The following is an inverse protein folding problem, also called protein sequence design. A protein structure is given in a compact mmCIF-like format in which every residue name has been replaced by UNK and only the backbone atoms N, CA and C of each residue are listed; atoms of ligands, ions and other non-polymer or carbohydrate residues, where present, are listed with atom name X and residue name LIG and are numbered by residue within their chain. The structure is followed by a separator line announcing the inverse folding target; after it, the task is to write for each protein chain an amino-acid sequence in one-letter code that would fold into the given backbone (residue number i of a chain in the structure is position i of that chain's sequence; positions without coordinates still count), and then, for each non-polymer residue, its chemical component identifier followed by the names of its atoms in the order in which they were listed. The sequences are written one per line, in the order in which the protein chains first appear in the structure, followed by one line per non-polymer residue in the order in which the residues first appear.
data_IF_066068421724
#
_entry.id   IF_066068421724
#
_cell.length_a   1.000
_cell.length_b   1.000
_cell.length_c   1.000
_cell.angle_alpha   90.00
_cell.angle_beta   90.00
_cell.angle_gamma   90.00
#
_symmetry.space_group_name_H-M   'P 1'
#
loop_
_entity.id
_entity.type
_entity.pdbx_description
1 polymer ?
#
# COMPACT_ATOMS: atom_id res chain seq x y z
N UNK A 1 -44.68 62.78 -9.35
CA UNK A 1 -44.30 61.47 -10.24
C UNK A 1 -43.10 61.30 -10.01
N UNK A 2 -42.82 60.35 -8.87
CA UNK A 2 -43.66 59.03 -8.31
C UNK A 2 -43.91 58.43 -9.80
N UNK A 3 -42.89 57.46 -9.35
CA UNK A 3 -43.59 55.71 -9.72
C UNK A 3 -42.69 54.75 -9.04
N UNK A 4 -43.21 53.88 -7.89
CA UNK A 4 -42.38 52.81 -7.74
C UNK A 4 -42.86 51.53 -8.52
N UNK A 5 -42.24 50.50 -8.51
CA UNK A 5 -42.98 48.82 -8.74
C UNK A 5 -43.04 48.54 -10.22
N UNK A 6 -42.28 47.67 -10.68
CA UNK A 6 -42.97 46.09 -11.44
C UNK A 6 -41.64 45.32 -11.22
N UNK A 7 -41.51 44.40 -10.14
CA UNK A 7 -42.48 43.23 -9.81
C UNK A 7 -42.46 41.92 -11.27
N UNK A 8 -42.27 41.00 -10.49
CA UNK A 8 -42.63 39.29 -10.96
C UNK A 8 -41.30 38.66 -10.33
N UNK A 9 -42.15 38.03 -8.90
CA UNK A 9 -42.77 37.47 -8.57
C UNK A 9 -42.55 35.53 -9.30
N UNK A 10 -42.44 34.83 -7.99
CA UNK A 10 -42.11 33.91 -7.93
C UNK A 10 -42.27 32.20 -9.14
N UNK A 11 -41.44 31.83 -8.83
CA UNK A 11 -41.73 30.27 -9.02
C UNK A 11 -40.97 29.28 -7.63
N UNK A 12 -41.53 29.39 -6.20
CA UNK A 12 -41.61 28.67 -5.56
C UNK A 12 -42.82 27.49 -5.81
N UNK A 13 -42.13 26.44 -6.05
CA UNK A 13 -42.68 25.42 -6.11
C UNK A 13 -42.05 24.32 -5.42
N UNK A 14 -42.39 24.00 -4.03
CA UNK A 14 -42.10 22.93 -3.58
C UNK A 14 -42.70 22.16 -3.67
N UNK A 15 -42.74 20.90 -4.52
CA UNK A 15 -43.24 19.50 -4.43
C UNK A 15 -42.73 18.35 -4.77
N UNK A 16 -41.61 17.94 -4.13
CA UNK A 16 -42.27 16.65 -3.40
C UNK A 16 -41.61 15.50 -4.26
N UNK A 17 -41.11 14.51 -4.58
CA UNK A 17 -41.15 12.64 -4.15
C UNK A 17 -41.40 12.54 -5.79
N UNK A 18 -40.33 12.08 -6.42
CA UNK A 18 -40.39 11.67 -7.60
C UNK A 18 -38.88 11.19 -7.98
N UNK A 19 -38.19 10.12 -6.95
CA UNK A 19 -36.97 9.46 -7.06
C UNK A 19 -37.28 8.01 -8.25
N UNK A 20 -37.83 9.06 -9.41
CA UNK A 20 -37.51 7.89 -10.33
C UNK A 20 -37.68 8.36 -12.23
N UNK A 21 -36.29 8.34 -12.07
CA UNK A 21 -35.04 7.50 -13.57
C UNK A 21 -34.43 6.92 -13.32
N UNK A 22 -34.64 5.70 -13.03
CA UNK A 22 -34.25 4.21 -13.45
C UNK A 22 -33.70 4.40 -14.46
N UNK A 23 -32.33 4.50 -15.32
CA UNK A 23 -32.14 3.97 -16.80
C UNK A 23 -30.07 4.18 -16.23
N UNK A 24 -29.86 3.01 -15.87
CA UNK A 24 -28.32 2.52 -15.66
C UNK A 24 -28.28 2.33 -14.70
N UNK A 25 -28.50 0.67 -14.62
CA UNK A 25 -28.52 -0.39 -13.84
C UNK A 25 -27.86 -0.35 -12.05
N UNK A 26 -28.58 -0.61 -11.17
CA UNK A 26 -27.51 0.17 -9.74
C UNK A 26 -26.83 -0.92 -9.54
N UNK A 27 -25.75 0.14 -9.58
CA UNK A 27 -24.12 -0.58 -9.22
C UNK A 27 -24.76 -1.16 -8.03
N UNK A 28 -24.12 -2.40 -8.17
CA UNK A 28 -24.01 -3.66 -6.69
C UNK A 28 -23.90 -2.19 -5.27
N UNK A 29 -24.49 -2.74 -4.46
CA UNK A 29 -23.86 -1.62 -2.94
C UNK A 29 -22.96 -2.06 -2.51
N UNK A 30 -22.24 -3.32 -2.93
CA UNK A 30 -21.05 -3.72 -2.80
C UNK A 30 -19.69 -2.74 -3.56
N UNK A 31 -20.11 -2.45 -4.57
CA UNK A 31 -19.25 -1.71 -5.46
C UNK A 31 -19.26 -0.36 -5.14
N UNK A 32 -20.75 0.41 -4.88
CA UNK A 32 -20.59 1.72 -4.32
C UNK A 32 -19.77 1.84 -3.32
N UNK A 33 -19.84 1.16 -2.03
CA UNK A 33 -19.41 1.37 -1.31
C UNK A 33 -17.75 1.29 -1.29
N UNK A 34 -17.34 0.17 -1.85
CA UNK A 34 -15.76 0.40 -2.69
C UNK A 34 -15.77 1.47 -3.29
N UNK A 35 -16.14 2.16 -4.06
CA UNK A 35 -15.66 3.22 -4.62
C UNK A 35 -15.92 4.46 -3.77
N UNK A 36 -16.37 4.63 -2.58
CA UNK A 36 -16.55 5.76 -1.62
C UNK A 36 -15.42 5.53 -0.90
N UNK A 37 -14.50 3.83 -0.59
CA UNK A 37 -13.59 3.99 -0.07
C UNK A 37 -12.25 4.34 -0.41
N UNK A 38 -12.65 4.28 -2.43
CA UNK A 38 -10.93 4.91 -2.94
C UNK A 38 -11.48 6.56 -3.01
N UNK A 39 -12.54 7.14 -3.00
CA UNK A 39 -12.78 8.54 -3.37
C UNK A 39 -11.93 9.51 -2.46
N UNK A 40 -11.32 9.42 -1.32
CA UNK A 40 -10.27 9.68 -0.57
C UNK A 40 -8.81 10.34 -1.47
N UNK A 41 -9.04 9.31 -1.99
CA UNK A 41 -7.64 8.72 -3.07
C UNK A 41 -7.04 9.44 -4.23
N UNK A 42 -8.29 9.89 -4.83
CA UNK A 42 -8.36 10.44 -6.13
C UNK A 42 -7.97 11.68 -6.15
N UNK A 43 -7.61 12.80 -6.93
CA UNK A 43 -6.50 13.72 -6.96
C UNK A 43 -7.72 14.59 -7.06
N UNK A 44 -7.81 15.53 -6.16
CA UNK A 44 -8.77 16.00 -5.82
C UNK A 44 -8.51 18.07 -6.79
N UNK A 45 -7.16 18.11 -6.98
CA UNK A 45 -6.51 19.38 -8.03
C UNK A 45 -6.55 19.08 -9.29
N UNK A 46 -6.86 20.02 -9.83
CA UNK A 46 -6.39 19.70 -11.52
C UNK A 46 -4.63 20.07 -12.00
N UNK A 47 -4.16 20.63 -10.75
CA UNK A 47 -2.96 20.75 -10.75
C UNK A 47 -2.07 20.07 -9.90
N UNK A 48 -1.39 18.91 -9.74
CA UNK A 48 -0.64 17.95 -9.28
C UNK A 48 0.57 18.70 -8.67
N UNK A 49 0.81 18.62 -7.60
CA UNK A 49 2.08 19.07 -7.44
C UNK A 49 3.29 18.56 -8.46
N UNK A 50 3.39 19.10 -9.07
CA UNK A 50 4.43 17.94 -9.79
C UNK A 50 5.92 17.77 -9.25
N UNK A 51 6.20 18.25 -8.91
CA UNK A 51 7.94 18.46 -8.42
C UNK A 51 7.68 17.26 -6.70
N UNK A 52 6.51 17.17 -6.11
CA UNK A 52 6.48 16.02 -5.31
C UNK A 52 6.71 14.60 -6.17
N UNK A 53 5.38 14.48 -6.75
CA UNK A 53 5.54 13.22 -7.95
C UNK A 53 6.34 12.70 -8.53
N UNK A 54 7.33 13.95 -9.25
CA UNK A 54 9.08 13.54 -9.76
C UNK A 54 9.86 13.13 -8.36
N UNK A 55 9.79 13.84 -7.35
CA UNK A 55 10.59 12.96 -6.14
C UNK A 55 10.27 11.80 -5.57
N UNK A 56 8.48 11.36 -5.81
CA UNK A 56 8.53 10.01 -5.64
C UNK A 56 9.48 8.82 -6.61
N UNK A 57 9.11 9.49 -7.64
CA UNK A 57 9.67 8.96 -8.99
C UNK A 57 11.11 8.20 -9.19
N UNK A 58 11.64 9.42 -8.81
CA UNK A 58 13.19 9.58 -8.71
C UNK A 58 13.33 8.37 -7.36
N UNK A 59 12.82 8.44 -6.24
CA UNK A 59 12.97 7.54 -5.05
C UNK A 59 12.71 6.15 -5.50
N UNK A 60 11.71 5.93 -6.26
CA UNK A 60 11.16 4.75 -6.66
C UNK A 60 12.33 4.16 -7.86
N UNK A 61 12.69 4.98 -9.07
CA UNK A 61 13.92 4.76 -9.90
C UNK A 61 15.45 4.29 -8.38
N UNK A 62 15.28 5.12 -7.49
CA UNK A 62 16.39 5.05 -6.42
C UNK A 62 16.40 3.02 -6.20
N UNK A 63 15.38 2.73 -5.35
CA UNK A 63 14.73 1.95 -4.82
C UNK A 63 15.19 0.30 -5.99
N UNK A 64 14.64 0.76 -7.66
CA UNK A 64 14.34 -0.42 -7.85
C UNK A 64 16.26 -0.45 -8.83
N UNK A 65 16.84 0.73 -8.51
CA UNK A 65 18.76 0.27 -8.85
C UNK A 65 19.13 -0.29 -8.23
N UNK A 66 19.00 0.15 -6.63
CA UNK A 66 19.65 -0.85 -5.43
C UNK A 66 18.78 -2.05 -5.28
N UNK A 67 17.51 -2.26 -5.43
CA UNK A 67 16.97 -4.12 -5.77
C UNK A 67 17.80 -4.42 -7.02
N UNK A 68 18.41 -3.95 -7.83
CA UNK A 68 18.93 -4.79 -8.87
C UNK A 68 20.37 -5.45 -8.19
N UNK A 69 21.27 -4.82 -7.53
CA UNK A 69 22.15 -4.70 -6.57
C UNK A 69 21.97 -5.55 -5.72
N UNK A 70 20.77 -6.41 -5.30
CA UNK A 70 20.52 -7.01 -4.14
C UNK A 70 21.52 -8.77 -4.38
N UNK A 71 22.21 -8.79 -3.82
CA UNK A 71 23.17 -10.15 -3.94
C UNK A 71 23.26 -10.82 -2.48
N UNK A 72 22.53 -11.63 -2.63
CA UNK A 72 23.60 -13.02 -1.60
C UNK A 72 24.27 -13.92 -2.02
N UNK A 73 25.64 -13.73 -1.16
CA UNK A 73 26.61 -14.91 -1.31
C UNK A 73 26.33 -16.39 -1.34
N UNK A 74 26.50 -17.57 -2.14
CA UNK A 74 25.68 -18.71 -1.91
C UNK A 74 26.78 -19.83 -1.40
N UNK A 75 28.06 -19.19 -1.50
CA UNK A 75 29.25 -19.33 -0.22
C UNK A 75 28.80 -19.24 0.89
N UNK A 76 28.90 -17.90 1.61
CA UNK A 76 28.39 -17.53 3.25
C UNK A 76 26.81 -17.81 2.89
N UNK A 77 26.53 -17.68 2.19
CA UNK A 77 24.06 -17.35 2.49
C UNK A 77 24.13 -15.85 2.98
N UNK A 78 25.18 -15.16 3.59
CA UNK A 78 25.01 -13.35 3.59
C UNK A 78 25.21 -12.95 3.10
N UNK A 79 24.56 -11.71 2.92
CA UNK A 79 24.90 -10.82 1.45
C UNK A 79 26.04 -10.13 1.61
N UNK A 80 26.35 -9.66 0.48
CA UNK A 80 27.59 -8.96 0.77
C UNK A 80 28.29 -7.73 0.95
N UNK A 81 29.12 -7.50 1.31
CA UNK A 81 29.12 -6.21 2.33
C UNK A 81 28.29 -4.90 1.78
N UNK A 82 29.31 -4.77 0.27
CA UNK A 82 28.15 -3.85 -0.69
C UNK A 82 26.92 -3.99 -0.77
N UNK A 83 26.20 -4.73 -1.09
CA UNK A 83 25.35 -5.34 -1.41
C UNK A 83 24.29 -4.71 -0.51
N UNK A 84 24.50 -5.22 1.12
CA UNK A 84 23.84 -4.74 2.64
C UNK A 84 23.76 -3.16 2.59
N UNK A 85 25.23 -2.73 2.31
CA UNK A 85 25.41 -0.91 2.48
C UNK A 85 24.55 -0.16 1.79
N UNK A 86 24.53 -0.89 0.40
CA UNK A 86 23.61 -0.04 -0.20
C UNK A 86 22.40 -0.61 -0.51
N UNK A 87 21.59 -1.91 -0.25
CA UNK A 87 20.37 -2.17 0.27
C UNK A 87 20.05 -1.61 1.50
N UNK A 88 20.79 -1.14 2.47
CA UNK A 88 20.27 -0.29 3.92
C UNK A 88 20.06 0.93 3.53
N UNK A 89 20.19 1.71 2.48
CA UNK A 89 19.31 2.81 2.28
C UNK A 89 18.12 2.93 1.63
N UNK A 90 17.69 1.61 1.12
CA UNK A 90 16.36 1.49 0.39
C UNK A 90 15.15 0.92 1.50
N UNK A 91 16.05 0.19 2.67
CA UNK A 91 15.42 -0.52 4.02
C UNK A 91 15.53 -1.56 3.72
N UNK A 92 15.48 -2.08 2.79
CA UNK A 92 15.28 -3.93 2.00
C UNK A 92 16.29 -4.61 2.54
N UNK A 93 17.00 -4.21 3.02
CA UNK A 93 17.74 -5.71 3.80
C UNK A 93 17.75 -5.16 5.26
N UNK A 94 17.08 -4.41 5.92
CA UNK A 94 16.72 -4.50 7.40
C UNK A 94 15.97 -5.93 7.98
N UNK A 95 15.46 -6.67 7.34
CA UNK A 95 14.86 -7.95 7.79
C UNK A 95 15.89 -8.98 7.99
N UNK A 96 17.36 -8.76 7.14
CA UNK A 96 18.19 -10.06 7.41
C UNK A 96 19.26 -9.33 8.42
N UNK A 97 19.46 -8.00 8.68
CA UNK A 97 20.53 -7.53 9.58
C UNK A 97 19.96 -7.65 10.45
N UNK A 98 18.51 -7.29 11.08
CA UNK A 98 18.07 -7.53 12.75
C UNK A 98 17.76 -8.99 12.63
N UNK A 99 18.28 -10.29 12.07
CA UNK A 99 18.22 -11.70 12.35
C UNK A 99 17.41 -12.04 12.55
N UNK A 100 16.64 -12.71 14.03
CA UNK A 100 16.02 -12.90 15.43
C UNK A 100 15.16 -11.68 15.83
N UNK A 101 15.30 -10.59 15.52
CA UNK A 101 14.75 -9.01 15.80
C UNK A 101 14.04 -9.10 14.78
N UNK A 102 13.73 -8.95 13.75
CA UNK A 102 13.07 -9.54 12.12
C UNK A 102 11.14 -9.53 12.54
N UNK A 103 11.08 -10.57 13.73
CA UNK A 103 9.65 -10.42 14.28
C UNK A 103 9.35 -8.94 14.40
N UNK A 104 9.99 -8.38 14.93
CA UNK A 104 9.72 -7.16 15.87
C UNK A 104 9.48 -6.06 14.51
N UNK A 105 10.43 -6.07 13.59
CA UNK A 105 10.12 -5.33 12.07
C UNK A 105 9.03 -5.63 11.49
N UNK A 106 8.65 -6.96 11.28
CA UNK A 106 7.66 -7.63 10.42
C UNK A 106 5.91 -7.10 11.56
N UNK A 107 6.38 -6.90 12.58
CA UNK A 107 5.13 -6.22 13.32
C UNK A 107 4.92 -4.59 13.28
N UNK A 108 6.25 -3.92 12.96
CA UNK A 108 6.03 -2.61 12.90
C UNK A 108 5.92 -2.11 11.21
N UNK A 109 5.88 -3.20 10.35
CA UNK A 109 5.53 -2.99 9.08
C UNK A 109 3.82 -3.23 9.07
N UNK A 110 3.01 -4.59 9.90
CA UNK A 110 1.94 -4.80 9.91
C UNK A 110 1.37 -3.28 10.29
N UNK A 111 2.10 -2.87 11.63
CA UNK A 111 1.23 -2.07 12.28
C UNK A 111 1.06 -0.55 11.31
N UNK A 112 2.10 0.00 10.48
CA UNK A 112 1.79 0.94 9.31
C UNK A 112 0.63 0.71 8.49
N UNK A 113 0.85 -0.48 7.96
CA UNK A 113 0.10 -1.01 6.52
C UNK A 113 -1.02 -0.82 6.96
N UNK A 114 -1.65 -1.48 8.23
CA UNK A 114 -3.05 -1.82 8.68
C UNK A 114 -3.48 0.09 9.21
N UNK A 115 -2.41 0.54 9.95
CA UNK A 115 -3.00 2.05 10.20
C UNK A 115 -3.22 2.49 8.65
N UNK A 116 -2.25 2.86 7.76
CA UNK A 116 -2.10 3.77 6.65
C UNK A 116 -3.83 3.15 6.10
N UNK A 117 -4.42 2.17 6.27
CA UNK A 117 -5.68 1.57 5.25
C UNK A 117 -6.40 1.72 6.36
N UNK A 118 -6.47 2.08 8.06
CA UNK A 118 -7.78 2.44 8.43
C UNK A 118 -7.58 3.93 8.60
N UNK A 119 -6.92 4.62 8.20
CA UNK A 119 -6.66 6.22 7.66
C UNK A 119 -7.52 6.37 6.29
N UNK A 120 -7.65 5.27 5.76
CA UNK A 120 -8.00 5.50 4.37
C UNK A 120 -9.36 5.19 4.92
N UNK A 121 -9.93 4.13 5.49
CA UNK A 121 -11.33 3.78 6.05
C UNK A 121 -12.07 4.88 6.69
N UNK A 122 -11.62 5.18 7.12
CA UNK A 122 -11.82 6.55 8.25
C UNK A 122 -12.38 7.90 7.30
N UNK A 123 -11.37 8.29 6.55
CA UNK A 123 -11.27 9.28 5.54
C UNK A 123 -12.41 8.87 4.48
N UNK A 124 -13.04 7.91 4.46
CA UNK A 124 -13.80 7.71 3.21
C UNK A 124 -14.72 7.73 3.66
N UNK A 125 -15.42 7.32 5.27
CA UNK A 125 -16.58 7.40 5.86
C UNK A 125 -16.97 9.01 6.26
N UNK A 126 -16.09 9.35 6.46
CA UNK A 126 -16.12 10.85 7.35
C UNK A 126 -15.63 12.15 5.93
N UNK A 127 -16.31 11.50 4.35
CA UNK A 127 -15.43 12.35 3.99
C UNK A 127 -15.85 13.31 3.08
N UNK A 128 -17.47 13.44 3.52
CA UNK A 128 -18.06 14.48 3.33
C UNK A 128 -17.98 15.95 4.40
N UNK A 129 -17.47 15.31 5.83
CA UNK A 129 -17.50 16.16 6.52
C UNK A 129 -15.80 16.90 6.81
N UNK A 130 -14.93 15.70 6.42
CA UNK A 130 -13.71 16.20 5.77
C UNK A 130 -13.02 17.17 5.14
N UNK A 131 -13.91 17.29 4.29
CA UNK A 131 -14.01 18.32 2.72
C UNK A 131 -14.26 19.43 3.04
N UNK A 132 -15.65 19.75 4.04
CA UNK A 132 -16.04 20.81 4.23
C UNK A 132 -15.28 21.21 5.82
N UNK A 133 -14.79 20.46 6.58
CA UNK A 133 -13.86 20.68 7.79
C UNK A 133 -12.66 21.16 7.73
N UNK A 134 -11.44 19.87 6.97
CA UNK A 134 -10.52 19.96 7.52
C UNK A 134 -9.67 19.01 6.25
N UNK A 135 -10.00 19.62 5.15
CA UNK A 135 -9.20 19.10 3.60
C UNK A 135 -7.57 18.48 3.79
N UNK A 136 -7.08 18.75 4.55
CA UNK A 136 -5.78 18.31 4.98
C UNK A 136 -5.24 16.82 5.50
N UNK A 137 -6.78 16.47 5.76
CA UNK A 137 -6.82 15.03 6.32
C UNK A 137 -6.54 14.28 5.09
N UNK A 138 -7.41 14.67 4.14
CA UNK A 138 -7.60 13.94 2.92
C UNK A 138 -5.76 13.84 2.04
N UNK A 139 -5.60 15.20 2.21
CA UNK A 139 -3.95 15.32 1.33
C UNK A 139 -3.00 14.13 2.44
N UNK A 140 -3.13 13.85 3.51
CA UNK A 140 -2.31 13.74 4.55
C UNK A 140 -2.48 11.67 3.80
N UNK A 141 -3.86 11.33 3.91
CA UNK A 141 -4.01 10.24 3.25
C UNK A 141 -3.47 9.91 1.97
N UNK A 142 -3.58 10.65 0.83
CA UNK A 142 -3.07 10.43 -0.14
C UNK A 142 -1.64 10.48 -0.58
N UNK A 143 -1.51 11.66 0.39
CA UNK A 143 0.27 11.54 0.60
C UNK A 143 0.68 9.99 1.19
N UNK A 144 0.68 9.49 2.55
CA UNK A 144 0.76 8.55 3.16
C UNK A 144 0.54 7.43 2.20
N UNK A 145 -0.73 6.83 0.85
CA UNK A 145 -0.68 5.76 0.72
C UNK A 145 0.10 5.65 -0.56
N UNK A 146 0.87 7.16 -0.91
CA UNK A 146 1.43 6.69 -2.45
C UNK A 146 3.25 6.78 -1.91
N UNK A 147 3.34 7.33 -0.88
CA UNK A 147 4.90 6.83 -0.26
C UNK A 147 4.78 5.57 0.03
N UNK A 148 3.74 4.71 0.93
CA UNK A 148 3.22 3.23 1.38
C UNK A 148 3.77 2.27 -0.13
N UNK A 149 3.22 2.64 -1.08
CA UNK A 149 3.11 1.91 -2.37
C UNK A 149 4.04 2.05 -3.56
N UNK A 150 4.56 3.69 -3.24
CA UNK A 150 5.72 3.79 -4.10
C UNK A 150 6.79 3.84 -4.01
N UNK A 151 7.59 3.88 -2.51
CA UNK A 151 8.44 3.94 -1.64
C UNK A 151 8.71 3.14 -0.89
N UNK A 152 7.94 2.77 -0.36
CA UNK A 152 7.71 1.33 1.25
C UNK A 152 7.33 -0.08 0.66
N UNK A 153 6.56 0.22 -0.55
CA UNK A 153 6.30 -1.47 -1.18
C UNK A 153 6.99 -2.49 -1.70
N UNK A 154 8.50 -2.21 -1.53
CA UNK A 154 9.67 -3.00 -2.07
C UNK A 154 10.29 -3.33 -0.61
N UNK A 155 10.50 -2.54 0.29
CA UNK A 155 11.37 -2.87 1.29
C UNK A 155 10.02 -3.61 2.91
N UNK A 156 8.81 -3.52 2.27
CA UNK A 156 8.19 -4.42 3.49
C UNK A 156 7.79 -5.81 2.73
N UNK A 157 7.94 -6.02 1.48
CA UNK A 157 7.67 -6.96 0.58
C UNK A 157 9.01 -7.94 1.11
N UNK A 158 10.37 -6.92 0.96
CA UNK A 158 11.40 -7.61 1.21
C UNK A 158 11.77 -7.89 2.77
N UNK A 159 11.18 -7.14 3.35
CA UNK A 159 10.88 -7.37 5.03
C UNK A 159 10.25 -8.82 5.30
N UNK A 160 9.03 -8.56 4.50
CA UNK A 160 8.06 -9.81 5.02
C UNK A 160 8.69 -11.57 4.47
N UNK A 161 9.46 -11.11 2.95
CA UNK A 161 10.00 -12.36 2.51
C UNK A 161 11.09 -13.04 3.99
N UNK A 162 12.46 -11.87 4.03
CA UNK A 162 12.86 -12.10 4.79
C UNK A 162 12.63 -13.13 5.81
N UNK A 163 11.22 -12.63 6.27
CA UNK A 163 10.66 -13.31 7.78
C UNK A 163 10.60 -14.68 7.55
N UNK A 164 10.66 -15.31 6.64
CA UNK A 164 10.08 -16.91 6.37
C UNK A 164 11.35 -17.33 5.47
N UNK A 165 12.19 -16.88 4.77
CA UNK A 165 13.30 -16.88 4.11
C UNK A 165 13.96 -18.59 4.75
N UNK A 166 14.45 -18.95 3.68
CA UNK A 166 15.51 -20.35 4.46
C UNK A 166 15.76 -21.27 3.17
N UNK A 167 16.73 -22.13 3.67
CA UNK A 167 17.87 -22.05 3.02
C UNK A 167 18.46 -23.50 3.38
N UNK A 168 18.76 -24.39 2.41
CA UNK A 168 19.50 -25.82 2.68
C UNK A 168 20.70 -26.03 2.71
N UNK A 169 21.60 -26.42 3.83
CA UNK A 169 22.64 -26.87 3.69
C UNK A 169 23.39 -28.55 4.15
N UNK A 170 23.82 -28.67 2.83
CA UNK A 170 24.17 -29.92 2.87
C UNK A 170 25.22 -30.62 3.57
N UNK A 171 25.03 -31.58 4.87
CA UNK A 171 26.53 -31.68 5.31
C UNK A 171 26.60 -33.60 6.05
N UNK A 172 27.45 -33.76 5.55
CA UNK A 172 28.11 -35.14 5.84
C UNK A 172 27.48 -35.61 7.20
N UNK A 173 27.19 -37.18 7.26
CA UNK A 173 27.33 -37.67 8.63
C UNK A 173 28.33 -38.96 8.77
N UNK A 174 28.46 -39.33 10.14
CA UNK A 174 29.70 -40.13 10.28
C UNK A 174 30.20 -41.39 9.38
N UNK A 175 28.72 -41.39 9.11
CA UNK A 175 28.09 -43.09 8.60
C UNK A 175 28.50 -42.50 6.85
N UNK A 176 28.84 -40.97 6.66
CA UNK A 176 28.80 -40.47 5.02
C UNK A 176 27.74 -40.27 3.96
N UNK A 177 26.40 -40.76 5.05
CA UNK A 177 25.02 -40.13 4.28
C UNK A 177 24.82 -39.22 4.54
N UNK A 178 24.59 -37.95 3.28
CA UNK A 178 24.34 -36.68 3.03
C UNK A 178 23.38 -36.35 3.75
N UNK A 179 22.68 -35.21 4.83
CA UNK A 179 21.54 -34.98 6.17
C UNK A 179 21.76 -33.48 5.09
N UNK A 180 20.31 -33.36 4.69
CA UNK A 180 20.16 -31.60 4.42
C UNK A 180 19.26 -31.16 5.77
N UNK A 181 20.24 -29.97 6.52
CA UNK A 181 19.59 -29.23 7.09
C UNK A 181 18.97 -27.92 6.63
N UNK A 182 17.74 -27.48 7.05
CA UNK A 182 17.17 -26.39 6.68
C UNK A 182 17.68 -24.97 7.45
N UNK A 183 17.78 -24.23 7.60
CA UNK A 183 18.14 -23.07 8.07
C UNK A 183 17.81 -21.70 7.91
N UNK A 184 17.17 -20.70 9.15
CA UNK A 184 16.64 -19.89 8.73
C UNK A 184 17.85 -18.25 7.77
N UNK A 185 17.45 -17.91 6.68
CA UNK A 185 18.46 -16.97 6.19
C UNK A 185 18.18 -15.72 7.11
N UNK A 186 17.50 -15.15 7.81
CA UNK A 186 18.01 -14.02 8.81
C UNK A 186 18.49 -14.32 9.86
N UNK A 187 18.27 -15.89 10.26
CA UNK A 187 19.61 -16.31 11.48
C UNK A 187 19.59 -17.49 11.28
N UNK A 188 20.87 -18.11 10.66
CA UNK A 188 21.72 -19.21 10.30
C UNK A 188 21.38 -20.43 12.01
N UNK A 189 21.42 -19.25 12.79
CA UNK A 189 21.84 -20.48 14.11
C UNK A 189 20.70 -21.21 14.47
N UNK A 190 20.04 -20.62 13.75
CA UNK A 190 18.02 -21.31 14.30
C UNK A 190 17.69 -22.07 12.70
N UNK A 191 17.05 -23.55 13.02
CA UNK A 191 16.71 -24.07 11.39
C UNK A 191 15.44 -23.69 11.59
N UNK A 192 14.75 -23.81 10.38
CA UNK A 192 13.52 -23.28 9.52
C UNK A 192 12.69 -23.54 10.36
N UNK A 193 11.47 -23.01 10.86
CA UNK A 193 10.23 -23.14 10.89
C UNK A 193 10.23 -23.68 12.88
N UNK A 194 11.87 -23.79 13.22
CA UNK A 194 11.79 -24.39 14.78
C UNK A 194 11.60 -23.84 16.26
N UNK A 195 11.44 -22.30 15.80
CA UNK A 195 11.20 -20.94 16.42
C UNK A 195 9.86 -21.00 16.27
N UNK A 196 9.55 -20.82 17.21
CA UNK A 196 7.99 -20.13 17.35
C UNK A 196 7.94 -18.39 17.06
N UNK A 197 8.91 -17.48 17.68
CA UNK A 197 9.16 -16.42 16.37
C UNK A 197 8.67 -16.09 15.19
N UNK A 198 9.76 -17.22 14.32
CA UNK A 198 9.53 -17.25 12.90
C UNK A 198 7.94 -18.01 12.51
N UNK A 199 7.67 -18.78 13.06
CA UNK A 199 6.05 -19.30 12.68
C UNK A 199 5.11 -18.05 12.72
N UNK A 200 5.33 -17.28 13.83
CA UNK A 200 4.42 -16.12 14.13
C UNK A 200 4.92 -15.05 13.08
N UNK A 201 6.19 -14.39 12.61
CA UNK A 201 6.93 -13.24 11.81
C UNK A 201 5.94 -14.36 10.56
N UNK A 202 5.84 -15.60 10.10
CA UNK A 202 5.46 -16.19 8.48
C UNK A 202 4.43 -15.70 8.21
N UNK A 203 3.49 -15.76 9.25
CA UNK A 203 1.95 -15.79 9.21
C UNK A 203 1.69 -14.31 9.48
N UNK A 204 2.21 -13.41 9.93
CA UNK A 204 2.32 -12.35 9.59
C UNK A 204 2.78 -11.92 8.36
N UNK A 205 3.65 -12.43 7.83
CA UNK A 205 4.32 -11.97 6.48
C UNK A 205 3.45 -12.05 5.45
N UNK A 206 2.95 -13.26 5.28
CA UNK A 206 2.14 -13.88 4.34
C UNK A 206 0.56 -13.04 4.29
N UNK A 207 0.25 -12.26 5.46
CA UNK A 207 -0.63 -11.42 5.73
C UNK A 207 -0.52 -10.35 4.79
N UNK A 208 0.79 -9.57 5.41
CA UNK A 208 0.81 -8.16 4.63
C UNK A 208 1.19 -8.84 2.91
N UNK A 209 1.88 -9.52 2.63
CA UNK A 209 2.09 -9.46 1.24
C UNK A 209 0.76 -9.75 1.03
N UNK A 210 -0.55 -10.95 1.07
CA UNK A 210 -1.67 -11.30 0.43
C UNK A 210 -2.20 -9.25 0.18
N UNK A 211 -2.50 -9.01 1.65
CA UNK A 211 -2.90 -7.17 1.40
C UNK A 211 -2.22 -6.12 0.69
N UNK A 212 -0.59 -6.30 1.34
CA UNK A 212 -0.35 -5.44 0.02
C UNK A 212 -0.81 -4.98 -1.60
N UNK A 213 -0.06 -6.72 -1.63
CA UNK A 213 -0.28 -7.07 -3.25
C UNK A 213 -1.85 -6.75 -3.77
N UNK A 214 -3.16 -7.27 -3.01
CA UNK A 214 -4.49 -6.61 -3.03
C UNK A 214 -4.35 -5.31 -3.27
N UNK A 215 -3.68 -4.54 -1.95
CA UNK A 215 -3.78 -3.19 -2.32
C UNK A 215 -3.44 -2.52 -2.95
N UNK A 216 -2.31 -2.90 -3.24
CA UNK A 216 -1.35 -2.15 -4.61
C UNK A 216 -2.27 -2.33 -6.13
N UNK A 217 -2.68 -3.62 -6.25
CA UNK A 217 -3.49 -3.88 -7.51
C UNK A 217 -4.93 -2.84 -7.71
N UNK A 218 -5.63 -3.01 -6.35
CA UNK A 218 -6.99 -2.35 -6.57
C UNK A 218 -6.45 -0.80 -6.04
N UNK A 219 -5.47 -0.04 -5.52
CA UNK A 219 -5.22 1.50 -5.83
C UNK A 219 -4.72 1.44 -7.03
N UNK A 220 -3.61 0.86 -8.38
CA UNK A 220 -2.82 1.44 -8.88
C UNK A 220 -3.77 0.90 -10.39
N UNK A 221 -5.30 0.00 -10.16
CA UNK A 221 -5.77 -0.38 -11.04
C UNK A 221 -7.50 0.84 -11.48
N UNK A 222 -7.63 1.36 -10.07
CA UNK A 222 -8.97 1.93 -10.03
C UNK A 222 -8.79 3.29 -10.22
N UNK A 223 -7.41 4.29 -9.54
CA UNK A 223 -7.20 5.33 -9.57
C UNK A 223 -6.98 6.13 -10.75
N UNK A 224 -6.59 5.24 -11.66
CA UNK A 224 -6.50 5.31 -13.46
C UNK A 224 -7.89 5.01 -14.22
N UNK A 225 -8.74 4.11 -13.71
CA UNK A 225 -9.78 4.05 -14.50
C UNK A 225 -10.88 4.55 -14.21
N UNK A 226 -11.05 5.29 -13.09
CA UNK A 226 -12.14 5.78 -12.17
C UNK A 226 -11.97 7.11 -11.97
N UNK A 227 -11.00 8.08 -12.23
CA UNK A 227 -11.08 9.72 -12.12
C UNK A 227 -11.76 9.82 -13.06
N UNK A 228 -13.18 10.77 -12.47
CA UNK A 228 -14.01 11.44 -13.08
C UNK A 228 -13.23 12.57 -13.76
N UNK A 229 -12.47 13.05 -13.50
CA UNK A 229 -11.70 14.45 -14.34
C UNK A 229 -10.75 13.96 -15.42
N UNK A 230 -10.26 12.40 -15.54
CA UNK A 230 -9.66 12.22 -16.46
C UNK A 230 -10.45 11.32 -17.96
N UNK A 231 -12.00 10.88 -17.77
CA UNK A 231 -12.63 10.29 -19.17
C UNK A 231 -12.25 8.96 -19.06
N UNK A 232 -11.99 7.96 -17.74
CA UNK A 232 -11.66 7.04 -17.53
C UNK A 232 -12.65 5.73 -17.90
N UNK A 233 -12.62 4.71 -18.22
CA UNK A 233 -13.44 3.81 -18.98
C UNK A 233 -14.79 3.21 -18.09
N UNK A 234 -15.01 4.05 -17.14
CA UNK A 234 -16.41 4.04 -16.44
C UNK A 234 -16.74 5.17 -16.00
N UNK A 235 -15.72 6.87 -16.59
CA UNK A 235 -16.19 8.14 -16.19
C UNK A 235 -17.71 8.32 -16.89
N UNK A 236 -19.16 8.39 -15.95
CA UNK A 236 -20.12 8.77 -16.25
C UNK A 236 -19.83 9.88 -17.81
N UNK A 237 -20.39 10.07 -18.54
CA UNK A 237 -20.00 11.41 -19.70
C UNK A 237 -21.66 11.95 -19.20
N UNK A 238 -21.32 12.55 -18.65
CA UNK A 238 -22.83 13.93 -18.71
C UNK A 238 -23.45 13.71 -17.01
#
# INVERSE_FOLDING_TARGET
MSEDDKKSVASESNRSGMFERDTGGSLSKYLETFFSLMFPLYSQKKKSNAAFQIILWALFCLVLFTLGLFRVDQGTQIQTALSQAINYVDLSSLGLILGKNSLYLTIAVFVIVFGAFTLQVLSAVFYKELIASQPIVIKITQCLVNILLQVLFIPFVSTAITSFDCFSENSFNENGEVISESFWRADSSLGCFKSIHQIISFVIAIMILIFLLTYSIVVNLLIHNHNPKNGGLFSCPN
#
